data_IF_520465455595
#
_entry.id   IF_520465455595
#
_cell.length_a   1.000
_cell.length_b   1.000
_cell.length_c   1.000
_cell.angle_alpha   90.00
_cell.angle_beta   90.00
_cell.angle_gamma   90.00
#
_symmetry.space_group_name_H-M   'P 1'
#
loop_
_entity.id
_entity.type
_entity.pdbx_description
1 polymer ?
#
# COMPACT_ATOMS: atom_id res chain seq x y z
N UNK A 1 -43.00 -14.28 -17.89
CA UNK A 1 -43.61 -15.07 -18.98
C UNK A 1 -43.14 -16.18 -18.92
N UNK A 2 -43.46 -17.43 -19.60
CA UNK A 2 -42.83 -18.54 -19.49
C UNK A 2 -43.23 -19.58 -21.39
N UNK A 3 -42.08 -19.33 -21.94
CA UNK A 3 -42.11 -20.57 -23.33
C UNK A 3 -41.51 -21.82 -23.21
N UNK A 4 -42.26 -22.54 -23.76
CA UNK A 4 -42.43 -23.98 -23.73
C UNK A 4 -41.75 -24.33 -25.39
N UNK A 5 -40.86 -24.79 -25.30
CA UNK A 5 -40.16 -25.56 -26.16
C UNK A 5 -40.56 -27.12 -26.15
N UNK A 6 -41.42 -27.58 -27.22
CA UNK A 6 -41.48 -29.14 -27.25
C UNK A 6 -41.52 -29.91 -28.86
N UNK A 7 -39.92 -30.74 -28.42
CA UNK A 7 -39.50 -31.54 -29.43
C UNK A 7 -40.01 -33.12 -29.03
N UNK A 8 -40.27 -33.19 -30.31
CA UNK A 8 -41.33 -34.62 -30.46
C UNK A 8 -40.53 -35.48 -31.28
N UNK A 9 -40.24 -36.66 -31.33
CA UNK A 9 -39.85 -37.99 -32.56
C UNK A 9 -39.15 -39.02 -31.83
N UNK A 10 -38.63 -39.46 -32.91
CA UNK A 10 -37.77 -41.04 -32.73
C UNK A 10 -36.66 -40.60 -32.88
N UNK A 11 -35.37 -41.13 -31.96
CA UNK A 11 -34.32 -40.54 -32.28
C UNK A 11 -33.68 -40.44 -30.56
N UNK A 12 -32.34 -40.27 -30.42
CA UNK A 12 -31.44 -39.82 -28.84
C UNK A 12 -31.92 -38.74 -28.39
N UNK A 13 -33.25 -38.31 -28.08
CA UNK A 13 -33.49 -37.38 -28.00
C UNK A 13 -33.21 -36.53 -26.41
N UNK A 14 -32.33 -37.08 -25.37
CA UNK A 14 -31.35 -36.71 -24.30
C UNK A 14 -30.24 -35.93 -24.81
N UNK A 15 -29.82 -36.40 -26.40
CA UNK A 15 -28.63 -36.03 -26.62
C UNK A 15 -28.66 -34.43 -27.44
N UNK A 16 -29.96 -34.11 -27.81
CA UNK A 16 -30.38 -32.39 -27.96
C UNK A 16 -29.84 -31.83 -27.34
N UNK A 17 -28.57 -30.40 -27.73
CA UNK A 17 -28.49 -29.25 -27.18
C UNK A 17 -29.72 -28.38 -26.79
N UNK A 18 -29.69 -27.67 -25.98
CA UNK A 18 -31.25 -27.03 -25.96
C UNK A 18 -31.25 -25.80 -26.70
N UNK A 19 -32.09 -25.79 -28.03
CA UNK A 19 -32.32 -24.78 -28.33
C UNK A 19 -32.56 -23.31 -27.60
N UNK A 20 -31.24 -22.06 -27.65
CA UNK A 20 -31.10 -21.03 -27.21
C UNK A 20 -32.48 -19.75 -27.34
N UNK A 21 -33.30 -19.36 -26.75
CA UNK A 21 -34.07 -18.35 -27.18
C UNK A 21 -33.30 -16.75 -27.15
N UNK A 22 -33.08 -16.51 -27.97
CA UNK A 22 -32.43 -14.57 -27.55
C UNK A 22 -33.86 -13.55 -27.14
N UNK A 23 -33.78 -13.89 -25.83
CA UNK A 23 -35.22 -12.69 -25.15
C UNK A 23 -34.00 -11.48 -25.36
N UNK A 24 -35.15 -10.44 -25.64
CA UNK A 24 -34.49 -8.50 -25.53
C UNK A 24 -33.59 -8.37 -23.76
N UNK A 25 -33.30 -7.33 -23.96
CA UNK A 25 -32.04 -7.34 -22.65
C UNK A 25 -32.77 -6.79 -21.84
N UNK A 26 -33.72 -6.43 -22.07
CA UNK A 26 -34.96 -6.22 -20.56
C UNK A 26 -35.45 -7.17 -20.06
N UNK A 27 -35.06 -8.53 -19.91
CA UNK A 27 -36.11 -9.84 -19.55
C UNK A 27 -34.59 -10.03 -18.37
N UNK A 28 -35.17 -10.25 -17.38
CA UNK A 28 -34.41 -10.89 -16.97
C UNK A 28 -34.95 -12.70 -16.69
N UNK A 29 -33.41 -13.21 -17.83
CA UNK A 29 -33.66 -15.28 -18.16
C UNK A 29 -33.15 -16.02 -16.70
N UNK A 30 -34.00 -16.71 -16.99
CA UNK A 30 -33.73 -18.06 -16.01
C UNK A 30 -33.17 -19.51 -16.54
N UNK A 31 -32.72 -19.93 -16.54
CA UNK A 31 -31.80 -21.19 -16.71
C UNK A 31 -33.22 -22.33 -16.96
N UNK A 32 -33.48 -22.74 -18.07
CA UNK A 32 -34.22 -23.70 -18.59
C UNK A 32 -34.79 -25.10 -17.87
N UNK A 33 -35.95 -25.41 -17.32
CA UNK A 33 -36.59 -26.55 -16.93
C UNK A 33 -36.46 -27.21 -18.01
N UNK A 34 -35.68 -28.65 -18.34
CA UNK A 34 -35.94 -29.63 -18.78
C UNK A 34 -36.49 -30.79 -18.38
N UNK A 35 -37.59 -31.30 -19.15
CA UNK A 35 -38.39 -32.07 -19.12
C UNK A 35 -38.21 -33.07 -20.07
N UNK A 36 -37.73 -34.64 -19.33
CA UNK A 36 -37.56 -35.53 -20.88
C UNK A 36 -38.77 -36.65 -20.94
N UNK A 37 -39.78 -36.75 -21.30
CA UNK A 37 -40.74 -37.85 -21.40
C UNK A 37 -39.98 -39.04 -22.79
N UNK A 38 -39.56 -40.31 -22.57
CA UNK A 38 -38.74 -40.99 -23.72
C UNK A 38 -39.61 -42.38 -23.16
N UNK A 39 -39.69 -43.32 -24.51
CA UNK A 39 -39.91 -44.66 -24.22
C UNK A 39 -39.43 -45.25 -25.59
N UNK A 40 -38.67 -46.47 -24.99
CA UNK A 40 -38.19 -47.55 -25.79
C UNK A 40 -39.54 -48.50 -26.88
N UNK A 41 -38.99 -48.10 -28.26
CA UNK A 41 -39.94 -49.11 -29.01
C UNK A 41 -39.22 -49.99 -30.06
N UNK A 42 -40.55 -50.90 -30.53
CA UNK A 42 -39.32 -51.38 -31.69
C UNK A 42 -38.77 -50.56 -32.88
N UNK A 43 -38.93 -49.49 -32.40
CA UNK A 43 -38.30 -48.37 -33.96
C UNK A 43 -37.25 -47.26 -33.81
N UNK A 44 -36.93 -47.95 -31.99
CA UNK A 44 -36.28 -47.02 -31.29
C UNK A 44 -36.74 -46.12 -30.30
N UNK A 45 -35.96 -45.19 -30.06
CA UNK A 45 -36.52 -44.17 -28.64
C UNK A 45 -36.92 -43.64 -29.23
N UNK A 46 -38.33 -43.56 -28.63
CA UNK A 46 -39.55 -42.39 -28.95
C UNK A 46 -39.90 -41.78 -28.02
N UNK A 47 -40.22 -40.15 -28.24
CA UNK A 47 -40.97 -38.97 -26.81
C UNK A 47 -40.88 -38.03 -27.46
N UNK A 48 -41.12 -37.44 -26.25
CA UNK A 48 -40.84 -35.38 -26.26
C UNK A 48 -39.94 -35.26 -25.68
N UNK A 49 -39.03 -33.64 -26.08
CA UNK A 49 -38.04 -33.16 -24.80
C UNK A 49 -38.69 -31.67 -24.71
N UNK A 50 -39.32 -31.46 -23.49
CA UNK A 50 -39.88 -30.43 -23.28
C UNK A 50 -39.42 -29.37 -22.93
N UNK A 51 -38.53 -27.99 -23.06
CA UNK A 51 -37.94 -27.10 -22.50
C UNK A 51 -38.34 -25.75 -22.24
N UNK A 52 -38.73 -25.46 -21.04
CA UNK A 52 -39.81 -24.51 -20.31
C UNK A 52 -38.29 -23.22 -19.84
N UNK A 53 -38.34 -22.18 -20.74
CA UNK A 53 -38.16 -20.86 -20.51
C UNK A 53 -38.69 -20.17 -19.63
N UNK A 54 -38.02 -19.38 -18.29
CA UNK A 54 -38.83 -18.39 -17.43
C UNK A 54 -38.09 -16.87 -18.00
N UNK A 55 -39.02 -15.80 -18.02
CA UNK A 55 -38.21 -14.72 -18.45
C UNK A 55 -39.19 -13.53 -17.71
N UNK A 56 -38.67 -12.41 -16.89
CA UNK A 56 -39.61 -11.76 -16.26
C UNK A 56 -39.06 -10.20 -16.88
N UNK A 57 -40.20 -9.81 -17.70
CA UNK A 57 -39.81 -8.32 -17.86
C UNK A 57 -39.37 -7.39 -17.12
N UNK A 58 -38.93 -6.61 -17.01
CA UNK A 58 -38.06 -5.54 -15.99
C UNK A 58 -39.21 -4.31 -16.01
N UNK A 59 -39.39 -3.96 -17.55
CA UNK A 59 -39.65 -2.61 -18.04
C UNK A 59 -41.07 -2.90 -18.59
N UNK A 60 -42.15 -1.93 -19.04
CA UNK A 60 -42.93 -1.84 -19.78
C UNK A 60 -42.15 -1.69 -21.18
N UNK A 61 -43.50 -2.33 -22.39
CA UNK A 61 -43.10 -1.66 -23.35
C UNK A 61 -43.67 -3.30 -24.53
N UNK A 62 -43.28 -2.93 -25.61
CA UNK A 62 -43.73 -4.11 -26.83
C UNK A 62 -42.22 -4.56 -27.08
N UNK A 63 -42.12 -6.18 -26.85
CA UNK A 63 -40.93 -6.62 -27.58
C UNK A 63 -41.23 -7.31 -27.95
N UNK A 64 -40.27 -7.87 -28.76
CA UNK A 64 -40.38 -9.16 -29.82
C UNK A 64 -39.42 -10.20 -29.33
N UNK A 65 -39.91 -11.31 -29.38
CA UNK A 65 -39.11 -12.50 -29.31
C UNK A 65 -38.87 -13.16 -30.35
N UNK A 66 -37.83 -13.48 -31.12
CA UNK A 66 -37.42 -14.08 -32.22
C UNK A 66 -37.61 -15.96 -32.25
N UNK A 67 -38.41 -16.09 -32.89
CA UNK A 67 -38.21 -17.27 -33.23
C UNK A 67 -37.47 -18.31 -33.15
N UNK A 68 -37.05 -19.38 -32.88
CA UNK A 68 -35.96 -20.31 -32.49
C UNK A 68 -35.61 -21.21 -33.78
N UNK A 69 -34.35 -21.56 -33.51
CA UNK A 69 -34.21 -22.49 -35.01
C UNK A 69 -33.44 -23.62 -34.56
N UNK A 70 -33.90 -25.06 -34.75
CA UNK A 70 -33.33 -26.49 -34.48
C UNK A 70 -32.85 -27.15 -35.49
N UNK A 71 -32.01 -27.24 -35.90
CA UNK A 71 -30.99 -28.61 -37.20
C UNK A 71 -30.87 -30.07 -36.48
N UNK A 72 -30.97 -30.83 -37.24
CA UNK A 72 -31.35 -32.36 -36.89
C UNK A 72 -30.55 -32.76 -38.32
N UNK A 73 -29.89 -33.71 -38.05
CA UNK A 73 -29.65 -34.51 -39.17
C UNK A 73 -30.71 -35.72 -39.21
N UNK A 74 -31.55 -35.83 -40.86
CA UNK A 74 -32.21 -36.72 -40.90
C UNK A 74 -31.92 -37.97 -42.01
N UNK A 75 -31.75 -39.21 -40.97
CA UNK A 75 -31.13 -40.20 -41.87
C UNK A 75 -31.90 -40.79 -43.05
N UNK A 76 -33.15 -40.29 -43.29
CA UNK A 76 -34.11 -41.08 -44.55
C UNK A 76 -33.17 -40.22 -45.56
N UNK A 77 -33.03 -38.92 -45.73
CA UNK A 77 -32.91 -38.04 -46.18
C UNK A 77 -31.51 -37.90 -46.39
N UNK A 78 -30.65 -38.19 -45.31
CA UNK A 78 -28.92 -37.74 -45.83
C UNK A 78 -28.59 -36.81 -45.16
N UNK A 79 -29.39 -35.75 -44.81
CA UNK A 79 -29.33 -34.55 -44.52
C UNK A 79 -29.91 -33.56 -43.43
N UNK A 80 -29.01 -32.68 -43.18
CA UNK A 80 -29.39 -31.47 -42.35
C UNK A 80 -30.40 -30.63 -42.72
N UNK A 81 -31.63 -30.75 -41.48
CA UNK A 81 -32.82 -30.25 -41.94
C UNK A 81 -32.85 -29.73 -40.36
N UNK A 82 -33.40 -27.81 -41.26
CA UNK A 82 -33.83 -26.77 -39.91
C UNK A 82 -35.24 -26.88 -39.85
N UNK A 83 -35.58 -26.85 -38.65
CA UNK A 83 -36.85 -26.31 -38.18
C UNK A 83 -36.86 -24.86 -37.63
N UNK A 84 -37.78 -24.17 -37.87
CA UNK A 84 -37.67 -22.53 -37.11
C UNK A 84 -39.12 -22.50 -36.46
N UNK A 85 -39.40 -22.09 -35.50
CA UNK A 85 -40.62 -21.70 -34.59
C UNK A 85 -41.02 -19.98 -35.49
N UNK A 86 -42.40 -19.92 -35.01
CA UNK A 86 -42.86 -18.10 -35.20
C UNK A 86 -42.16 -17.45 -33.95
N UNK A 87 -41.98 -16.05 -34.83
CA UNK A 87 -41.90 -15.33 -33.67
C UNK A 87 -42.78 -14.13 -32.89
N UNK A 88 -43.25 -14.27 -31.55
CA UNK A 88 -44.01 -13.73 -31.23
C UNK A 88 -43.96 -12.50 -30.37
N UNK A 89 -44.87 -11.74 -30.95
CA UNK A 89 -45.01 -9.91 -29.98
C UNK A 89 -45.41 -9.59 -28.63
N UNK A 90 -44.76 -9.62 -27.92
CA UNK A 90 -45.12 -9.47 -26.48
C UNK A 90 -45.31 -7.78 -25.84
N UNK A 91 -46.84 -7.47 -25.66
CA UNK A 91 -46.63 -6.29 -25.04
C UNK A 91 -47.19 -6.78 -23.45
N UNK A 92 -45.83 -5.63 -22.61
CA UNK A 92 -46.05 -5.33 -21.40
C UNK A 92 -46.04 -3.98 -20.71
N UNK A 93 -47.46 -3.89 -19.74
CA UNK A 93 -48.14 -2.65 -19.80
C UNK A 93 -47.40 -2.78 -18.50
N UNK A 94 -47.86 -1.19 -17.92
CA UNK A 94 -47.30 -0.84 -16.91
C UNK A 94 -48.10 -1.40 -15.24
N UNK A 95 -47.19 -2.15 -14.81
CA UNK A 95 -48.07 -2.96 -13.34
C UNK A 95 -48.45 -1.70 -12.70
N UNK A 96 -49.47 -2.03 -11.40
CA UNK A 96 -50.14 -0.76 -11.03
C UNK A 96 -49.62 -0.52 -9.47
N UNK A 97 -48.05 -0.59 -9.48
CA UNK A 97 -47.03 -0.01 -7.94
C UNK A 97 -46.34 0.08 -8.29
N UNK A 98 -45.45 1.28 -7.11
CA UNK A 98 -44.69 1.89 -7.62
C UNK A 98 -43.27 1.45 -7.67
N UNK A 99 -42.86 1.04 -8.89
CA UNK A 99 -41.18 0.24 -8.36
C UNK A 99 -40.38 1.00 -9.34
N UNK A 100 -40.23 2.34 -8.46
CA UNK A 100 -38.86 3.03 -8.52
C UNK A 100 -38.23 2.55 -6.70
N UNK A 101 -37.53 1.21 -6.73
CA UNK A 101 -36.99 0.76 -5.63
C UNK A 101 -35.63 0.74 -7.02
N UNK A 102 -34.84 1.50 -6.20
CA UNK A 102 -33.55 1.64 -7.01
C UNK A 102 -32.42 0.40 -5.95
N UNK A 103 -32.54 -0.67 -7.13
CA UNK A 103 -31.88 -1.61 -6.70
C UNK A 103 -30.08 -1.44 -7.50
N UNK A 104 -29.58 -1.17 -6.56
CA UNK A 104 -28.11 -0.30 -6.60
C UNK A 104 -27.16 -1.68 -7.39
N UNK A 105 -26.89 -1.20 -8.28
CA UNK A 105 -26.03 -1.89 -9.57
C UNK A 105 -24.64 -1.97 -8.77
N UNK A 106 -24.44 -3.22 -7.99
CA UNK A 106 -23.29 -3.46 -7.42
C UNK A 106 -22.84 -5.27 -7.69
N UNK A 107 -22.10 -4.93 -9.04
CA UNK A 107 -21.47 -6.45 -9.93
C UNK A 107 -20.49 -5.65 -11.10
N UNK A 108 -19.21 -5.46 -11.02
CA UNK A 108 -18.59 -5.37 -11.79
C UNK A 108 -18.26 -6.50 -13.35
N UNK A 109 -19.04 -6.03 -14.09
CA UNK A 109 -19.27 -6.97 -15.64
C UNK A 109 -17.97 -6.06 -16.65
N UNK A 110 -16.43 -5.96 -16.05
CA UNK A 110 -15.46 -6.12 -17.04
C UNK A 110 -15.13 -7.36 -17.25
N UNK A 111 -16.01 -8.12 -18.19
CA UNK A 111 -15.21 -8.92 -18.91
C UNK A 111 -16.63 -9.33 -19.38
N UNK A 112 -16.53 -10.08 -21.15
CA UNK A 112 -17.07 -10.59 -22.51
C UNK A 112 -17.68 -9.11 -23.67
N UNK A 113 -17.17 -8.10 -23.69
CA UNK A 113 -17.36 -7.65 -24.92
C UNK A 113 -16.19 -8.15 -26.05
N UNK A 114 -16.46 -9.26 -26.65
CA UNK A 114 -15.30 -9.96 -27.91
C UNK A 114 -16.65 -10.61 -28.65
N UNK A 115 -17.95 -9.99 -29.74
CA UNK A 115 -18.03 -10.32 -30.69
C UNK A 115 -18.99 -9.38 -31.60
N UNK A 116 -18.23 -8.45 -32.00
CA UNK A 116 -18.96 -7.44 -32.50
C UNK A 116 -17.94 -6.14 -33.16
N UNK A 117 -16.87 -6.67 -34.28
CA UNK A 117 -16.00 -5.75 -34.62
C UNK A 117 -15.55 -5.19 -35.85
N UNK A 118 -17.25 -5.43 -36.56
CA UNK A 118 -17.23 -4.77 -38.23
C UNK A 118 -17.94 -4.25 -38.70
N UNK A 119 -18.98 -3.17 -37.96
CA UNK A 119 -19.77 -2.13 -37.65
C UNK A 119 -19.83 -1.05 -36.46
N UNK A 120 -19.34 -0.51 -35.78
CA UNK A 120 -19.33 0.88 -34.99
C UNK A 120 -19.76 1.73 -35.10
N UNK A 121 -20.99 2.50 -34.60
CA UNK A 121 -21.77 3.83 -34.88
C UNK A 121 -20.35 4.94 -34.68
N UNK A 122 -20.80 6.01 -35.67
CA UNK A 122 -19.80 6.92 -35.82
C UNK A 122 -19.63 7.85 -34.57
N UNK A 123 -18.72 7.95 -33.43
CA UNK A 123 -18.12 8.94 -32.39
C UNK A 123 -18.68 9.88 -32.95
N UNK A 124 -20.04 10.96 -32.08
CA UNK A 124 -19.93 11.95 -32.14
C UNK A 124 -19.93 12.80 -31.02
N UNK A 125 -18.62 12.67 -30.45
CA UNK A 125 -18.38 13.40 -29.52
C UNK A 125 -17.03 14.00 -30.51
N UNK A 126 -16.73 15.35 -29.67
CA UNK A 126 -15.60 16.06 -30.07
C UNK A 126 -14.65 15.54 -30.16
N UNK A 127 -13.81 15.08 -31.35
CA UNK A 127 -12.47 14.70 -31.08
C UNK A 127 -11.78 15.25 -31.91
N UNK A 128 -10.94 15.04 -30.43
CA UNK A 128 -9.15 15.45 -30.87
C UNK A 128 -8.56 14.87 -31.76
N UNK A 129 -8.24 15.60 -32.67
CA UNK A 129 -7.64 14.70 -33.99
C UNK A 129 -5.87 15.37 -33.44
N UNK A 130 -5.22 14.13 -33.34
CA UNK A 130 -3.69 14.13 -32.79
C UNK A 130 -3.19 14.19 -33.99
N UNK A 131 -1.96 14.52 -34.37
CA UNK A 131 -1.15 13.82 -35.59
C UNK A 131 -1.00 12.74 -35.39
N UNK A 132 -0.80 12.09 -36.77
CA UNK A 132 -0.16 10.86 -37.19
C UNK A 132 1.17 10.24 -36.21
N UNK A 133 0.95 10.03 -35.41
CA UNK A 133 2.61 9.64 -35.10
C UNK A 133 3.19 10.06 -33.64
N UNK A 134 2.53 10.36 -33.00
CA UNK A 134 2.76 10.91 -31.62
C UNK A 134 2.09 9.88 -30.42
N UNK A 135 3.48 9.01 -30.61
CA UNK A 135 3.17 7.85 -29.76
C UNK A 135 3.98 8.66 -28.49
N UNK A 136 3.71 8.05 -27.84
CA UNK A 136 3.77 8.40 -25.95
C UNK A 136 5.72 7.87 -26.23
N UNK A 137 5.31 6.41 -26.64
CA UNK A 137 6.97 5.87 -26.63
C UNK A 137 8.00 6.45 -27.68
N UNK A 138 8.82 6.83 -27.03
CA UNK A 138 10.31 7.20 -27.70
C UNK A 138 10.01 9.17 -27.23
N UNK A 139 8.72 9.24 -26.80
CA UNK A 139 9.02 11.04 -26.80
C UNK A 139 9.87 11.44 -25.57
N UNK A 140 10.26 13.12 -25.75
CA UNK A 140 10.88 13.27 -24.77
C UNK A 140 10.70 12.95 -23.36
N UNK A 141 10.01 13.52 -23.33
CA UNK A 141 8.79 12.68 -21.74
C UNK A 141 9.38 11.80 -21.27
N UNK A 142 9.03 10.36 -21.98
CA UNK A 142 9.47 9.16 -22.09
C UNK A 142 10.99 9.27 -21.81
N UNK A 143 12.03 9.88 -22.16
CA UNK A 143 13.44 9.80 -21.87
C UNK A 143 13.51 10.07 -20.35
N UNK A 144 12.66 11.14 -20.15
CA UNK A 144 12.94 11.73 -18.70
C UNK A 144 12.48 10.81 -17.39
N UNK A 145 11.09 10.46 -17.85
CA UNK A 145 10.41 9.50 -16.54
C UNK A 145 12.23 8.25 -16.52
N UNK A 146 12.83 7.71 -17.13
CA UNK A 146 14.14 7.08 -16.85
C UNK A 146 15.43 7.80 -16.56
N UNK A 147 15.53 9.15 -17.16
CA UNK A 147 16.78 9.83 -16.69
C UNK A 147 16.67 10.56 -15.14
N UNK A 148 15.55 10.50 -14.61
CA UNK A 148 15.29 11.53 -13.76
C UNK A 148 15.46 10.40 -12.34
N UNK A 149 14.24 9.32 -12.55
CA UNK A 149 15.16 8.06 -11.61
C UNK A 149 16.46 8.15 -11.42
N UNK A 150 17.17 7.36 -12.74
CA UNK A 150 18.44 7.22 -12.62
C UNK A 150 19.64 8.46 -12.19
N UNK A 151 19.45 9.41 -12.34
CA UNK A 151 19.88 10.86 -11.94
C UNK A 151 19.80 10.76 -10.10
N UNK A 152 18.51 10.59 -9.52
CA UNK A 152 17.94 10.89 -8.17
C UNK A 152 18.86 9.07 -7.40
N UNK A 153 19.04 8.62 -8.27
CA UNK A 153 19.99 6.98 -7.79
C UNK A 153 21.18 7.40 -7.80
N UNK A 154 21.91 7.95 -8.66
CA UNK A 154 22.97 8.21 -8.84
C UNK A 154 23.79 9.36 -7.46
N UNK A 155 22.91 10.67 -7.33
CA UNK A 155 23.04 11.34 -6.33
C UNK A 155 22.55 10.34 -5.01
N UNK A 156 22.03 9.75 -4.73
CA UNK A 156 21.40 8.99 -3.39
C UNK A 156 22.67 8.01 -3.22
N UNK A 157 23.30 7.40 -4.13
CA UNK A 157 24.87 6.92 -4.23
C UNK A 157 25.77 7.69 -3.56
N UNK A 158 26.23 8.62 -4.16
CA UNK A 158 26.71 9.54 -3.93
C UNK A 158 26.98 10.18 -2.26
N UNK A 159 25.77 10.31 -2.24
CA UNK A 159 25.01 11.07 -1.03
C UNK A 159 25.71 10.28 0.14
N UNK A 160 25.25 8.70 0.44
CA UNK A 160 25.40 7.74 1.03
C UNK A 160 26.68 7.05 0.97
N UNK A 161 27.53 7.14 -0.34
CA UNK A 161 29.18 6.90 -0.22
C UNK A 161 29.77 7.75 0.80
N UNK A 162 29.24 8.97 0.51
CA UNK A 162 30.21 9.94 1.36
C UNK A 162 29.70 9.77 2.48
N UNK A 163 28.62 9.70 3.23
CA UNK A 163 28.20 9.34 4.74
C UNK A 163 28.71 8.33 4.82
N UNK A 164 28.60 7.32 4.28
CA UNK A 164 29.49 5.70 4.81
C UNK A 164 31.17 5.72 4.97
N UNK A 165 31.66 7.10 4.25
CA UNK A 165 33.21 7.37 4.11
C UNK A 165 33.50 7.90 5.56
N UNK A 166 32.22 8.92 6.07
CA UNK A 166 32.34 10.03 7.04
C UNK A 166 32.27 9.19 8.60
N UNK A 167 31.25 8.23 8.43
CA UNK A 167 31.44 7.36 9.64
C UNK A 167 32.14 5.51 9.58
N UNK A 168 32.92 5.93 8.66
CA UNK A 168 33.77 4.90 8.99
C UNK A 168 35.03 5.74 9.74
N UNK A 169 35.20 6.79 9.63
CA UNK A 169 35.75 8.16 10.66
C UNK A 169 35.27 7.81 11.95
N UNK A 170 35.28 6.52 13.01
CA UNK A 170 34.22 6.19 13.89
C UNK A 170 34.77 7.68 15.17
N UNK A 171 36.02 7.97 14.75
CA UNK A 171 36.54 8.94 16.15
C UNK A 171 35.76 10.15 15.85
N UNK A 172 36.24 10.76 14.29
CA UNK A 172 35.19 11.54 14.28
C UNK A 172 33.51 11.57 14.98
N UNK A 173 33.04 10.74 14.22
CA UNK A 173 31.73 11.06 14.47
C UNK A 173 31.42 10.86 16.12
N UNK A 174 32.47 10.49 16.98
CA UNK A 174 32.65 10.05 18.39
C UNK A 174 32.29 11.74 18.95
N UNK A 175 33.52 12.54 18.09
CA UNK A 175 33.67 13.80 19.03
C UNK A 175 32.50 14.84 18.22
N UNK A 176 32.42 14.52 16.86
CA UNK A 176 30.66 15.34 17.04
C UNK A 176 29.20 14.91 17.41
N UNK A 177 29.11 13.49 17.99
CA UNK A 177 28.16 13.43 18.54
C UNK A 177 28.06 13.39 20.27
N UNK A 178 29.35 13.97 20.48
CA UNK A 178 29.63 13.93 22.36
C UNK A 178 28.98 14.99 22.68
N UNK A 179 28.42 15.81 22.19
CA UNK A 179 27.67 17.13 22.77
C UNK A 179 26.31 16.41 22.80
N UNK A 180 25.96 15.86 21.49
CA UNK A 180 24.12 15.91 21.76
C UNK A 180 24.33 13.96 22.70
N UNK A 181 25.42 13.25 23.16
CA UNK A 181 25.41 12.05 23.80
C UNK A 181 25.53 13.00 25.34
N UNK A 182 26.11 13.69 25.71
CA UNK A 182 25.93 14.38 26.75
C UNK A 182 24.98 14.80 26.88
N UNK A 183 24.61 15.84 25.94
CA UNK A 183 22.92 16.73 26.52
C UNK A 183 22.16 15.68 26.61
N UNK A 184 22.09 14.25 26.09
CA UNK A 184 20.76 13.31 26.52
C UNK A 184 21.13 12.88 27.59
N UNK A 185 22.44 12.46 28.17
CA UNK A 185 22.63 12.32 29.60
C UNK A 185 21.76 13.60 30.50
N UNK A 186 22.71 14.72 30.36
CA UNK A 186 21.96 15.85 31.22
C UNK A 186 20.57 15.66 31.27
N UNK A 187 19.82 15.59 30.22
CA UNK A 187 18.17 15.23 29.94
C UNK A 187 17.83 14.92 31.01
N UNK A 188 18.61 13.01 31.12
CA UNK A 188 17.98 11.69 31.89
C UNK A 188 18.47 12.43 33.70
N UNK A 189 19.32 13.16 33.62
CA UNK A 189 19.97 13.91 35.17
C UNK A 189 19.40 14.37 35.27
N UNK A 190 18.62 15.34 34.61
CA UNK A 190 17.59 16.53 35.22
C UNK A 190 16.31 15.75 35.43
N UNK A 191 15.61 14.37 34.64
CA UNK A 191 14.98 13.87 35.46
C UNK A 191 14.55 13.54 36.17
N UNK A 192 15.72 12.54 36.86
CA UNK A 192 16.36 11.97 37.92
C UNK A 192 16.44 13.00 38.96
N UNK A 193 16.89 14.33 39.04
CA UNK A 193 16.60 15.32 39.82
C UNK A 193 15.03 15.88 40.08
N UNK A 194 14.48 15.87 39.81
CA UNK A 194 13.08 15.74 39.44
C UNK A 194 12.02 14.61 40.04
N UNK A 195 12.89 13.35 40.51
CA UNK A 195 12.35 12.70 40.62
C UNK A 195 13.09 12.28 42.59
N UNK A 196 13.92 12.87 42.77
CA UNK A 196 14.42 13.23 43.81
C UNK A 196 15.33 12.40 43.90
N UNK A 197 15.72 11.52 43.16
CA UNK A 197 16.59 10.11 43.36
C UNK A 197 18.14 10.72 42.95
N UNK A 198 19.25 10.81 44.28
CA UNK A 198 20.50 11.51 44.27
C UNK A 198 21.67 10.35 44.02
N UNK A 199 21.81 9.71 44.33
CA UNK A 199 22.75 8.28 43.77
C UNK A 199 22.70 8.67 42.27
N UNK A 200 21.52 8.17 41.56
CA UNK A 200 21.43 7.94 40.01
C UNK A 200 21.38 9.27 39.45
N UNK A 201 20.92 10.48 40.24
CA UNK A 201 21.65 11.59 39.83
C UNK A 201 22.90 11.95 39.34
N UNK A 202 23.77 11.66 40.84
CA UNK A 202 24.67 12.29 40.47
C UNK A 202 26.03 11.06 39.71
N UNK A 203 25.48 9.52 39.55
CA UNK A 203 26.19 8.74 38.73
C UNK A 203 25.53 8.87 37.37
N UNK A 204 24.56 10.05 37.28
CA UNK A 204 24.52 10.10 35.12
C UNK A 204 24.90 11.47 34.75
N UNK A 205 25.39 12.14 35.92
CA UNK A 205 25.55 13.70 35.64
C UNK A 205 27.86 13.03 35.77
N UNK A 206 28.13 12.33 36.38
CA UNK A 206 29.38 11.59 36.17
C UNK A 206 29.33 11.02 34.32
N UNK A 207 28.74 10.44 34.72
CA UNK A 207 28.87 9.68 33.07
C UNK A 207 28.54 10.64 31.98
N UNK A 208 27.69 11.70 32.30
CA UNK A 208 27.68 12.93 31.63
C UNK A 208 29.11 13.38 31.11
N UNK A 209 29.55 13.62 31.99
CA UNK A 209 31.29 14.70 31.80
C UNK A 209 32.11 13.55 31.76
N UNK A 210 32.14 12.32 32.42
CA UNK A 210 33.33 11.78 31.49
C UNK A 210 33.00 11.02 30.40
N UNK A 211 31.80 10.65 30.43
CA UNK A 211 31.55 10.12 28.70
C UNK A 211 31.49 11.52 27.48
N UNK A 212 31.67 12.63 28.30
CA UNK A 212 31.57 13.70 26.83
C UNK A 212 32.96 14.08 26.83
N UNK A 213 33.90 14.24 27.65
CA UNK A 213 35.86 14.34 27.50
C UNK A 213 35.98 13.10 26.47
N UNK A 214 35.92 11.78 27.30
CA UNK A 214 36.28 10.84 26.72
C UNK A 214 35.82 10.67 25.17
N UNK A 215 34.44 10.85 24.54
CA UNK A 215 34.09 11.04 22.98
C UNK A 215 35.04 11.98 22.64
N UNK A 216 35.27 13.42 23.21
CA UNK A 216 35.56 14.63 22.76
C UNK A 216 36.95 14.85 22.22
N UNK A 217 37.79 13.80 23.63
CA UNK A 217 39.24 13.99 23.19
C UNK A 217 39.63 12.10 22.82
N UNK A 218 38.73 11.53 22.35
CA UNK A 218 38.75 10.34 21.96
C UNK A 218 39.74 9.02 22.86
N UNK A 219 39.50 9.34 23.85
CA UNK A 219 40.20 8.86 24.85
C UNK A 219 39.14 7.71 25.73
N UNK A 220 39.27 6.27 25.81
CA UNK A 220 38.64 5.46 26.36
C UNK A 220 38.49 5.82 27.68
N UNK A 221 37.29 5.46 28.61
CA UNK A 221 37.08 6.08 30.20
C UNK A 221 37.97 5.37 31.15
N UNK A 222 38.61 4.13 30.43
CA UNK A 222 39.35 3.26 31.55
C UNK A 222 41.23 4.01 31.67
N UNK A 223 41.28 4.98 30.84
CA UNK A 223 42.54 5.60 30.66
C UNK A 223 41.83 6.83 31.18
N UNK A 224 41.10 7.34 31.42
CA UNK A 224 40.46 8.96 31.50
C UNK A 224 41.27 8.77 33.19
N UNK A 225 42.08 10.50 33.67
CA UNK A 225 42.52 10.69 34.68
C UNK A 225 42.75 12.29 34.70
N UNK A 226 42.27 12.97 35.89
CA UNK A 226 42.03 14.38 35.81
C UNK A 226 43.37 14.80 35.16
N UNK A 227 44.36 14.43 35.27
CA UNK A 227 45.70 15.04 34.74
C UNK A 227 46.02 14.86 33.43
N UNK A 228 45.39 13.87 32.86
CA UNK A 228 45.86 13.04 31.43
C UNK A 228 44.73 14.21 31.03
N UNK A 229 43.24 14.51 31.66
CA UNK A 229 42.81 15.50 30.84
C UNK A 229 43.14 17.08 30.19
N UNK A 230 43.35 17.55 32.02
CA UNK A 230 44.09 18.69 31.72
C UNK A 230 45.57 18.90 31.18
N UNK A 231 46.28 17.48 30.85
CA UNK A 231 47.07 17.63 29.59
C UNK A 231 47.04 18.10 28.25
N UNK A 232 45.39 17.02 27.99
CA UNK A 232 44.96 16.88 26.88
C UNK A 232 44.54 18.12 26.72
N UNK A 233 43.49 18.64 27.37
CA UNK A 233 42.70 20.01 27.39
C UNK A 233 43.75 21.09 26.85
N UNK A 234 44.87 21.29 27.06
CA UNK A 234 45.96 22.48 27.50
C UNK A 234 46.28 22.29 25.94
N UNK A 235 47.27 21.00 25.22
CA UNK A 235 46.89 20.57 24.01
C UNK A 235 46.38 20.55 22.98
N UNK A 236 45.09 21.13 23.35
CA UNK A 236 43.21 21.82 22.41
C UNK A 236 43.78 23.04 22.38
N UNK A 237 44.26 23.52 23.31
CA UNK A 237 44.73 25.06 23.43
C UNK A 237 43.33 25.75 24.02
N UNK A 238 42.69 24.86 25.04
CA UNK A 238 41.50 25.45 25.97
C UNK A 238 42.48 25.93 26.94
N UNK A 239 41.27 27.69 27.09
CA UNK A 239 41.50 28.50 28.74
C UNK A 239 42.12 27.95 29.44
N UNK A 240 43.00 28.44 30.21
CA UNK A 240 43.18 27.40 32.01
C UNK A 240 42.05 27.21 32.72
N UNK A 241 41.42 28.80 32.69
CA UNK A 241 40.53 28.94 33.81
C UNK A 241 39.07 27.85 33.51
N UNK A 242 39.39 27.83 32.04
CA UNK A 242 37.63 26.65 31.81
C UNK A 242 38.33 25.23 31.91
N UNK A 243 39.38 24.64 31.90
CA UNK A 243 40.10 23.78 32.25
C UNK A 243 39.52 23.64 33.97
N UNK A 244 40.31 24.47 34.88
CA UNK A 244 39.85 24.38 36.09
C UNK A 244 38.53 24.57 36.70
N UNK A 245 37.58 25.03 35.80
CA UNK A 245 36.12 25.00 36.18
C UNK A 245 35.65 23.50 35.55
N UNK A 246 35.78 22.90 34.67
CA UNK A 246 35.48 21.87 34.66
C UNK A 246 35.83 20.66 35.08
N UNK A 247 36.92 21.01 36.05
CA UNK A 247 37.76 19.95 37.04
C UNK A 247 36.75 20.41 38.28
N UNK A 248 36.38 21.51 38.54
CA UNK A 248 36.39 21.76 39.45
C UNK A 248 34.27 20.60 39.36
N UNK A 249 34.07 21.40 38.34
CA UNK A 249 32.36 20.60 38.56
C UNK A 249 32.79 18.92 38.60
N UNK A 250 33.15 18.68 37.96
CA UNK A 250 34.03 16.56 38.21
C UNK A 250 34.16 16.45 39.95
N UNK A 251 35.28 16.88 40.17
CA UNK A 251 34.98 17.17 41.83
C UNK A 251 33.97 17.39 42.91
N UNK A 252 33.62 18.24 42.56
CA UNK A 252 32.17 19.06 43.29
C UNK A 252 30.92 17.45 43.07
N UNK A 253 31.27 17.06 41.73
CA UNK A 253 30.24 15.80 41.81
C UNK A 253 30.35 14.82 41.86
N UNK A 254 31.87 14.51 41.99
CA UNK A 254 32.28 13.29 42.63
C UNK A 254 32.11 13.42 44.39
N UNK A 255 32.62 14.23 44.83
CA UNK A 255 32.88 14.77 46.56
C UNK A 255 30.88 14.73 46.63
N UNK A 256 30.30 15.15 45.99
CA UNK A 256 28.46 15.12 46.55
C UNK A 256 28.47 13.86 46.38
N UNK A 257 28.76 12.95 45.68
CA UNK A 257 28.37 11.19 45.37
C UNK A 257 29.09 10.38 46.43
N UNK A 258 29.93 10.33 46.76
CA UNK A 258 31.43 9.82 47.81
C UNK A 258 31.18 10.38 49.17
N UNK A 259 30.61 11.82 49.29
CA UNK A 259 30.72 12.33 50.75
C UNK A 259 29.43 12.94 51.23
N UNK A 260 28.52 12.30 51.86
CA UNK A 260 27.33 12.46 52.80
C UNK A 260 26.93 13.95 53.12
N UNK A 261 26.77 14.80 52.58
CA UNK A 261 26.56 16.21 53.04
C UNK A 261 25.44 16.97 52.48
N UNK A 262 25.51 18.01 52.53
CA UNK A 262 24.18 18.71 52.61
C UNK A 262 23.30 18.95 51.15
N UNK A 263 21.99 18.51 51.17
CA UNK A 263 21.26 17.53 50.66
C UNK A 263 20.53 17.64 49.56
N UNK A 264 20.76 18.79 49.04
CA UNK A 264 19.21 19.16 48.41
C UNK A 264 20.02 20.44 47.02
N UNK A 265 20.44 21.52 47.95
CA UNK A 265 21.17 22.81 46.58
C UNK A 265 21.89 22.54 46.39
N UNK A 266 22.55 21.36 46.81
CA UNK A 266 23.98 21.06 46.06
C UNK A 266 23.23 20.50 44.42
N UNK A 267 22.48 19.47 44.47
CA UNK A 267 21.90 18.86 43.54
C UNK A 267 21.98 19.96 42.11
N UNK A 268 20.99 20.89 42.13
CA UNK A 268 20.70 21.62 41.02
C UNK A 268 21.79 22.88 40.51
N UNK A 269 22.74 23.14 41.50
CA UNK A 269 24.13 23.57 41.30
C UNK A 269 24.83 22.63 40.21
N UNK A 270 25.26 21.88 40.75
CA UNK A 270 26.24 20.75 40.00
C UNK A 270 25.15 20.42 38.75
N UNK A 271 23.83 20.51 38.58
CA UNK A 271 23.28 20.30 37.30
C UNK A 271 23.94 21.58 36.37
N UNK A 272 23.79 22.79 36.65
CA UNK A 272 23.14 23.91 36.15
C UNK A 272 24.92 24.11 35.92
N UNK A 273 25.83 23.68 36.32
CA UNK A 273 27.10 23.80 36.43
C UNK A 273 27.83 22.96 35.69
N UNK A 274 27.53 21.86 35.81
CA UNK A 274 28.12 21.15 34.53
C UNK A 274 27.09 20.85 33.21
N UNK A 275 26.27 21.54 33.34
CA UNK A 275 25.39 22.01 31.49
C UNK A 275 26.46 22.92 30.99
N UNK A 276 26.36 24.24 31.90
CA UNK A 276 27.40 25.03 31.44
C UNK A 276 28.81 24.85 30.90
N UNK A 277 29.29 24.46 31.87
CA UNK A 277 30.79 23.83 31.21
C UNK A 277 31.07 23.28 29.81
N UNK A 278 30.31 22.15 30.29
CA UNK A 278 30.01 21.31 28.42
C UNK A 278 29.74 22.28 27.71
N UNK A 279 28.74 23.12 27.84
CA UNK A 279 28.51 24.51 26.68
C UNK A 279 29.75 25.40 26.56
N UNK A 280 30.47 25.66 26.89
CA UNK A 280 31.55 26.02 27.29
C UNK A 280 32.75 25.57 26.88
N UNK A 281 33.05 24.80 26.98
CA UNK A 281 33.96 23.46 26.13
C UNK A 281 34.02 23.06 24.72
N UNK A 282 32.32 23.06 24.32
CA UNK A 282 31.94 22.59 23.40
C UNK A 282 32.29 23.71 22.54
N UNK A 283 32.48 25.38 23.09
CA UNK A 283 32.43 26.22 22.28
C UNK A 283 33.97 26.52 22.07
N UNK A 284 34.65 25.90 23.18
CA UNK A 284 36.69 26.26 22.94
C UNK A 284 37.20 25.26 22.35
N UNK A 285 36.18 24.24 22.08
CA UNK A 285 36.96 23.06 21.53
C UNK A 285 36.04 22.66 20.44
N UNK A 286 35.83 23.44 19.24
CA UNK A 286 35.65 23.86 17.92
C UNK A 286 36.33 22.98 16.58
N UNK A 287 35.95 22.25 16.23
CA UNK A 287 36.40 21.28 15.06
C UNK A 287 36.63 22.08 13.58
#
# INVERSE_FOLDING_TARGET
>A
ITIKLVISGTGNLKLISNPEIKFPDDFEVYDPKVDNQVRLTREGLTGNKVIEYLAIPRHAGTYKIPGVSFSYFDIRSKSYKTLKTEDYVVNVEKGAGNADQVIANFTNKEDLKVLGEDIRYIKQNEVTLQPKGSFFYGSMTYWLFYIIPALAFIIFFIIYRKQAAENANVAKMRTKKANKVATKRMKLAGKLLSENKKDAFYDEVLKALWGYISDKLNIPVSRLSKDNIEEKLRNHGVNEELIKEFLNALNDCEFARFAPGDENQAMDKVYSSSIEVISKMENSIKH
#
